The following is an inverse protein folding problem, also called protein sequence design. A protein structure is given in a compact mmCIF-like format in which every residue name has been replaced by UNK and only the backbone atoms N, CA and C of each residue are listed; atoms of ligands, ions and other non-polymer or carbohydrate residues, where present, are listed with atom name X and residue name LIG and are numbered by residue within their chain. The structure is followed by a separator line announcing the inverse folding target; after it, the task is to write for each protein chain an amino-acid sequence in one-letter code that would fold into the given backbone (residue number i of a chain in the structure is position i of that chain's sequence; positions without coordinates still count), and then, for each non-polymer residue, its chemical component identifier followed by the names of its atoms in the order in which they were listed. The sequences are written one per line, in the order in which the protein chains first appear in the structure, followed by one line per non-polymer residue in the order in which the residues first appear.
data_IF_417509006354
#
_entry.id   IF_417509006354
#
_cell.length_a   1.000
_cell.length_b   1.000
_cell.length_c   1.000
_cell.angle_alpha   90.00
_cell.angle_beta   90.00
_cell.angle_gamma   90.00
#
_symmetry.space_group_name_H-M   'P 1'
#
loop_
_entity.id
_entity.type
_entity.pdbx_description
1 polymer ?
#
# COMPACT_ATOMS: atom_id res chain seq x y z
N UNK A 1 -1.38 -15.39 24.16
CA UNK A 1 -2.39 -14.76 23.54
C UNK A 1 -2.88 -14.18 24.06
N UNK A 2 -3.44 -12.55 23.32
CA UNK A 2 -3.97 -11.39 24.30
C UNK A 2 -5.13 -11.54 23.34
N UNK A 3 -6.46 -12.01 24.11
CA UNK A 3 -7.76 -11.68 23.48
C UNK A 3 -8.11 -10.09 23.51
N UNK A 4 -8.38 -9.50 22.56
CA UNK A 4 -8.94 -8.73 22.70
C UNK A 4 -10.57 -8.23 22.32
N UNK A 5 -11.05 -8.22 23.58
CA UNK A 5 -12.23 -7.72 23.68
C UNK A 5 -13.13 -6.62 22.44
N UNK A 6 -13.69 -7.19 21.42
CA UNK A 6 -14.08 -6.69 20.33
C UNK A 6 -15.84 -5.98 21.24
N UNK A 7 -15.98 -4.89 21.52
CA UNK A 7 -17.10 -4.59 21.96
C UNK A 7 -17.28 -2.92 21.05
N UNK A 8 -18.47 -2.88 20.55
CA UNK A 8 -19.45 -1.76 20.19
C UNK A 8 -18.97 -0.42 18.98
N UNK A 9 -18.30 -0.93 17.57
CA UNK A 9 -18.10 -0.19 16.38
C UNK A 9 -18.14 -0.60 15.15
N UNK A 10 -18.02 -2.41 15.43
CA UNK A 10 -17.88 -3.36 14.00
C UNK A 10 -18.96 -3.26 12.97
N UNK A 11 -20.52 -3.58 13.54
CA UNK A 11 -21.24 -3.63 13.30
C UNK A 11 -21.87 -2.99 11.94
N UNK A 12 -21.57 -2.13 12.06
CA UNK A 12 -21.84 -1.24 10.29
C UNK A 12 -20.84 -1.10 9.47
N UNK A 13 -19.71 -1.89 9.36
CA UNK A 13 -18.83 -1.62 8.06
C UNK A 13 -19.33 -3.05 7.24
N UNK A 14 -19.79 -2.90 5.93
CA UNK A 14 -19.64 -4.17 4.69
C UNK A 14 -18.33 -4.09 4.30
N UNK A 15 -17.58 -5.30 4.34
CA UNK A 15 -16.30 -5.60 4.03
C UNK A 15 -16.43 -6.90 3.07
N UNK A 16 -16.05 -6.07 2.00
CA UNK A 16 -15.46 -7.23 0.73
C UNK A 16 -14.67 -7.87 0.87
N UNK A 17 -13.56 -9.06 0.23
CA UNK A 17 -12.50 -9.38 0.15
C UNK A 17 -12.71 -9.29 -1.75
N UNK A 18 -11.17 -8.81 -1.91
CA UNK A 18 -11.23 -8.55 -3.47
C UNK A 18 -9.94 -9.18 -3.62
N UNK A 19 -9.74 -10.19 -4.68
CA UNK A 19 -8.99 -11.17 -5.34
C UNK A 19 -9.41 -11.35 -6.87
N UNK A 20 -8.65 -10.48 -7.85
CA UNK A 20 -9.27 -10.48 -8.99
C UNK A 20 -7.83 -9.82 -9.80
N UNK A 21 -7.55 -10.24 -11.20
CA UNK A 21 -6.11 -10.07 -11.73
C UNK A 21 -5.08 -10.36 -10.63
N UNK A 22 -4.21 -8.76 -10.81
CA UNK A 22 -3.30 -8.73 -9.37
C UNK A 22 -3.79 -8.35 -8.47
N UNK A 23 -5.50 -7.58 -8.36
CA UNK A 23 -5.72 -7.12 -6.84
C UNK A 23 -6.16 -8.35 -5.83
N UNK A 24 -5.56 -7.99 -4.69
CA UNK A 24 -5.79 -8.79 -3.47
C UNK A 24 -6.19 -7.64 -2.20
N UNK A 25 -6.77 -8.01 -1.61
CA UNK A 25 -7.10 -7.04 -0.33
C UNK A 25 -8.70 -6.90 0.47
N UNK A 26 -9.20 -5.82 0.31
CA UNK A 26 -10.43 -5.47 0.67
C UNK A 26 -11.16 -4.50 0.15
N UNK A 27 -12.53 -4.02 0.55
CA UNK A 27 -13.13 -3.11 -0.16
C UNK A 27 -14.01 -2.96 1.10
N UNK A 28 -13.71 -1.63 1.63
CA UNK A 28 -14.86 -1.43 3.58
C UNK A 28 -15.26 -0.02 3.27
N UNK A 29 -16.40 -0.23 3.00
CA UNK A 29 -17.84 1.20 3.26
C UNK A 29 -18.78 0.95 4.84
N UNK A 30 -19.14 2.12 5.11
CA UNK A 30 -20.63 1.81 5.59
C UNK A 30 -21.70 1.58 4.38
N UNK A 31 -22.59 1.39 4.94
CA UNK A 31 -23.95 1.36 4.22
C UNK A 31 -24.20 2.41 3.31
N UNK A 32 -24.08 3.78 3.93
CA UNK A 32 -24.00 4.95 4.00
C UNK A 32 -22.64 5.83 3.58
N UNK A 33 -22.22 5.93 2.63
CA UNK A 33 -20.65 6.61 2.37
C UNK A 33 -20.94 8.49 2.66
N UNK A 34 -20.13 8.43 3.47
CA UNK A 34 -20.49 9.85 4.03
C UNK A 34 -19.62 10.93 3.06
N UNK A 35 -18.37 10.55 2.43
CA UNK A 35 -17.45 11.37 1.73
C UNK A 35 -17.49 10.90 0.24
N UNK A 36 -17.55 11.86 -0.63
CA UNK A 36 -17.03 11.28 -2.12
C UNK A 36 -15.50 11.08 -2.23
N UNK A 37 -15.28 10.02 -3.02
CA UNK A 37 -14.01 9.37 -3.58
C UNK A 37 -13.77 8.12 -3.18
N UNK A 38 -12.31 7.94 -3.03
CA UNK A 38 -11.77 6.52 -2.75
C UNK A 38 -10.58 6.96 -1.77
N UNK A 39 -10.42 6.02 -1.12
CA UNK A 39 -9.05 6.00 -0.31
C UNK A 39 -8.18 4.80 -0.66
N UNK A 40 -7.10 4.71 -0.82
CA UNK A 40 -6.55 3.30 -1.31
C UNK A 40 -5.12 3.26 -0.07
N UNK A 41 -5.46 2.14 0.57
CA UNK A 41 -4.77 1.67 1.65
C UNK A 41 -2.88 1.21 1.15
N UNK A 42 -1.93 0.99 1.19
CA UNK A 42 -0.91 0.33 1.41
C UNK A 42 -0.27 0.06 2.70
N UNK A 43 -0.13 -0.95 2.94
CA UNK A 43 1.27 -1.26 3.90
C UNK A 43 2.72 -1.38 3.74
N UNK A 44 3.11 -1.64 4.49
CA UNK A 44 4.93 -1.37 4.02
C UNK A 44 5.80 -2.97 3.93
N UNK A 45 6.89 -3.17 4.02
CA UNK A 45 7.58 -4.19 3.74
C UNK A 45 7.77 -5.10 4.70
N UNK A 46 6.88 -5.07 5.25
CA UNK A 46 5.95 -6.37 6.03
C UNK A 46 4.97 -7.04 5.53
N UNK A 47 4.07 -6.51 4.48
CA UNK A 47 3.63 -7.26 3.46
C UNK A 47 2.28 -6.81 3.79
N UNK A 48 1.79 -5.93 4.31
CA UNK A 48 0.09 -5.42 5.16
C UNK A 48 -0.51 -4.84 4.06
N UNK A 49 -1.60 -4.62 3.61
CA UNK A 49 -3.09 -4.23 2.75
C UNK A 49 -2.91 -2.58 3.94
N UNK A 50 -2.58 -2.66 5.24
CA UNK A 50 -2.31 -1.36 6.27
C UNK A 50 -4.31 -1.74 6.75
N UNK A 51 -4.50 -2.89 6.54
CA UNK A 51 -6.39 -3.17 7.17
C UNK A 51 -6.64 -2.42 8.38
N UNK A 52 -6.03 -2.05 9.44
CA UNK A 52 -6.42 -1.44 10.30
C UNK A 52 -6.72 -0.16 10.76
N UNK A 53 -5.51 0.75 9.71
CA UNK A 53 -6.12 2.47 9.03
C UNK A 53 -6.99 2.07 8.02
N UNK A 54 -7.06 1.08 7.23
CA UNK A 54 -8.48 1.28 6.10
C UNK A 54 -9.92 0.98 7.05
N UNK A 55 -9.51 0.07 8.43
CA UNK A 55 -10.66 -0.23 9.05
C UNK A 55 -11.53 1.37 9.66
N UNK A 56 -10.03 2.03 10.30
CA UNK A 56 -11.00 3.34 10.91
C UNK A 56 -11.08 4.57 10.32
N UNK A 57 -9.92 4.14 9.06
CA UNK A 57 -10.94 5.64 8.09
C UNK A 57 -12.70 5.24 7.53
N UNK A 58 -12.52 4.22 7.32
CA UNK A 58 -14.20 3.29 6.82
C UNK A 58 -14.81 3.73 7.62
N UNK A 59 -14.65 3.63 9.27
CA UNK A 59 -15.43 3.79 10.08
C UNK A 59 -15.60 5.20 10.38
N UNK A 60 -15.08 6.48 9.64
CA UNK A 60 -15.63 7.98 10.15
C UNK A 60 -16.32 8.07 8.58
N UNK A 61 -16.64 7.25 7.56
CA UNK A 61 -17.47 7.51 6.58
C UNK A 61 -17.16 7.26 4.86
N UNK A 62 -15.82 6.96 4.70
CA UNK A 62 -15.08 6.77 3.94
C UNK A 62 -15.18 5.43 3.11
N UNK A 63 -15.09 5.45 1.50
CA UNK A 63 -15.32 4.28 0.65
C UNK A 63 -13.59 3.69 0.62
N UNK A 64 -12.86 2.97 1.27
CA UNK A 64 -11.77 2.32 1.14
C UNK A 64 -11.23 1.24 0.51
N UNK A 65 -10.24 1.10 0.15
CA UNK A 65 -9.47 0.04 -0.49
C UNK A 65 -8.20 -0.42 0.15
N UNK A 66 -8.01 -1.29 0.82
CA UNK A 66 -7.06 -1.57 1.56
C UNK A 66 -6.21 -2.91 1.34
N UNK A 67 -5.13 -3.13 0.26
CA UNK A 67 -4.51 -3.48 -0.98
C UNK A 67 -3.61 -3.71 -0.46
N UNK A 68 -3.32 -5.72 -0.65
CA UNK A 68 -1.32 -6.07 -1.00
C UNK A 68 -0.76 -5.46 -2.34
N UNK A 69 -0.04 -5.37 -2.00
CA UNK A 69 0.85 -5.28 -3.64
C UNK A 69 2.10 -6.59 -3.81
N UNK A 70 2.30 -7.06 -2.83
CA UNK A 70 2.91 -8.24 -2.88
C UNK A 70 2.51 -9.45 -1.63
N UNK A 71 3.11 -10.75 -1.77
CA UNK A 71 2.82 -11.86 -0.83
C UNK A 71 1.72 -12.65 -0.70
N UNK A 72 0.54 -12.05 -1.90
CA UNK A 72 -0.63 -12.76 -1.66
C UNK A 72 -0.28 -13.68 -2.92
N UNK A 73 -1.47 -14.79 -2.88
CA UNK A 73 -1.23 -15.89 -3.81
C UNK A 73 -1.02 -15.51 -5.58
N UNK A 74 -1.67 -15.13 -5.26
CA UNK A 74 -1.62 -14.08 -7.41
C UNK A 74 -0.95 -12.97 -7.35
N UNK A 75 0.08 -12.46 -6.27
CA UNK A 75 1.21 -11.76 -6.82
C UNK A 75 3.03 -12.58 -6.34
N UNK A 76 3.76 -11.57 -6.62
CA UNK A 76 5.28 -12.28 -5.91
C UNK A 76 5.02 -12.25 -4.59
N UNK A 77 6.03 -13.24 -4.47
CA UNK A 77 5.89 -13.70 -2.89
C UNK A 77 6.90 -12.99 -1.80
N UNK A 78 7.56 -12.32 -2.52
CA UNK A 78 8.74 -11.47 -1.93
C UNK A 78 8.56 -9.76 -2.43
N UNK A 79 8.86 -8.92 -1.65
CA UNK A 79 9.08 -7.70 -2.18
C UNK A 79 10.52 -7.60 -3.41
N UNK A 80 10.33 -8.25 -4.61
CA UNK A 80 11.36 -8.23 -5.44
C UNK A 80 10.71 -7.65 -6.81
N UNK A 81 11.36 -6.51 -7.93
CA UNK A 81 10.56 -6.56 -8.93
C UNK A 81 8.84 -6.46 -8.89
N UNK A 82 8.25 -5.73 -7.84
CA UNK A 82 6.91 -5.29 -8.25
C UNK A 82 6.66 -4.70 -9.23
N UNK A 83 5.34 -5.17 -10.34
CA UNK A 83 4.98 -4.39 -11.34
C UNK A 83 4.47 -3.46 -11.14
N UNK A 84 4.78 -1.95 -10.88
CA UNK A 84 3.62 -0.55 -10.50
C UNK A 84 2.52 -0.36 -11.29
N UNK A 85 2.48 -1.18 -12.63
CA UNK A 85 1.36 -1.44 -13.30
C UNK A 85 0.06 -2.29 -12.45
N UNK A 86 0.33 -2.97 -11.90
CA UNK A 86 -0.62 -3.87 -11.25
C UNK A 86 -1.96 -2.57 -10.73
N UNK A 87 -1.91 -1.01 -10.63
CA UNK A 87 -2.00 -0.44 -10.20
C UNK A 87 -3.05 0.15 -11.02
N UNK A 88 -3.25 -0.12 -12.25
CA UNK A 88 -4.43 0.04 -13.20
C UNK A 88 -5.55 -1.12 -13.05
N UNK A 89 -5.30 -2.07 -12.05
CA UNK A 89 -6.30 -3.13 -11.75
C UNK A 89 -7.04 -2.48 -10.82
N UNK A 90 -6.45 -1.83 -9.65
CA UNK A 90 -6.78 -0.83 -8.99
C UNK A 90 -8.25 0.19 -9.42
N UNK A 91 -7.69 0.69 -10.23
CA UNK A 91 -8.71 1.96 -11.21
C UNK A 91 -9.84 1.40 -11.46
N UNK A 92 -9.52 0.53 -12.83
CA UNK A 92 -10.49 -0.66 -12.76
C UNK A 92 -11.74 -0.98 -12.02
N UNK A 93 -11.15 -1.32 -11.02
CA UNK A 93 -11.68 -1.93 -9.98
C UNK A 93 -12.76 -0.57 -9.45
N UNK A 94 -11.82 0.62 -9.48
CA UNK A 94 -12.78 1.62 -8.50
C UNK A 94 -13.57 2.09 -9.61
N UNK A 95 -13.19 2.31 -11.08
CA UNK A 95 -14.29 2.48 -12.22
C UNK A 95 -15.73 1.79 -12.03
N UNK A 96 -15.57 0.57 -11.45
CA UNK A 96 -16.60 -0.62 -11.59
C UNK A 96 -17.27 -0.59 -10.48
N UNK A 97 -16.97 -0.34 -9.15
CA UNK A 97 -17.48 -0.52 -8.10
C UNK A 97 -17.76 0.33 -6.79
N UNK A 98 -17.31 1.96 -7.68
CA UNK A 98 -17.24 3.13 -6.58
C UNK A 98 -18.12 3.87 -7.14
N UNK A 99 -18.81 4.80 -6.79
CA UNK A 99 -19.78 5.28 -7.56
C UNK A 99 -19.19 6.64 -7.31
N UNK A 100 -18.40 7.19 -6.77
CA UNK A 100 -17.76 8.61 -6.73
C UNK A 100 -16.32 8.73 -6.72
N UNK A 101 -14.99 8.57 -8.57
CA UNK A 101 -14.46 8.22 -8.32
C UNK A 101 -13.38 8.98 -7.74
N UNK A 102 -13.83 10.66 -7.41
CA UNK A 102 -12.85 11.39 -7.11
C UNK A 102 -13.32 11.90 -5.58
N UNK A 103 -12.26 12.57 -5.31
CA UNK A 103 -11.16 12.31 -5.17
C UNK A 103 -10.42 10.86 -4.79
N UNK A 104 -9.72 11.12 -5.45
CA UNK A 104 -8.53 9.50 -5.23
C UNK A 104 -7.54 9.97 -4.27
N UNK A 105 -7.45 9.11 -3.47
CA UNK A 105 -6.45 9.69 -1.85
C UNK A 105 -5.75 8.45 -1.96
N UNK A 106 -4.73 8.04 -1.81
CA UNK A 106 -3.54 7.18 -1.84
C UNK A 106 -2.67 7.18 -0.57
N UNK A 107 -2.57 6.34 0.72
CA UNK A 107 -2.16 6.38 1.75
C UNK A 107 -0.80 5.07 1.65
N UNK A 108 0.32 5.60 2.14
CA UNK A 108 1.16 4.68 2.10
C UNK A 108 2.05 4.69 3.46
N UNK A 109 2.16 3.16 3.81
CA UNK A 109 4.02 3.71 4.53
C UNK A 109 4.95 3.46 4.75
N UNK A 110 6.07 3.89 5.42
CA UNK A 110 7.37 2.94 5.15
C UNK A 110 7.94 2.70 3.53
N UNK A 111 8.11 1.27 2.94
CA UNK A 111 7.92 1.17 1.39
C UNK A 111 6.61 0.81 0.80
N UNK A 112 5.39 1.53 1.55
CA UNK A 112 4.10 1.50 0.58
C UNK A 112 4.15 3.11 0.30
N UNK A 113 5.05 3.71 1.30
CA UNK A 113 4.82 5.09 0.75
C UNK A 113 5.69 5.34 -0.07
N UNK A 114 7.24 4.90 -0.72
CA UNK A 114 8.18 4.99 -1.21
C UNK A 114 6.91 4.20 -2.79
N UNK A 115 6.37 2.99 -2.86
CA UNK A 115 4.88 2.95 -3.82
C UNK A 115 3.95 3.99 -3.92
N UNK A 116 3.58 4.45 -3.14
CA UNK A 116 2.80 5.78 -3.18
C UNK A 116 3.13 6.54 -4.25
N UNK A 117 4.57 7.02 -4.04
CA UNK A 117 5.11 8.01 -4.65
C UNK A 117 4.94 7.89 -5.91
N UNK A 118 5.62 6.54 -6.74
CA UNK A 118 5.94 6.22 -7.62
C UNK A 118 4.66 6.03 -8.49
N UNK A 119 3.49 5.66 -7.85
CA UNK A 119 2.29 5.95 -8.13
C UNK A 119 1.31 6.78 -8.83
N UNK A 120 1.55 8.07 -7.94
CA UNK A 120 1.16 9.34 -8.29
C UNK A 120 2.35 10.14 -9.39
N UNK A 121 3.45 9.15 -9.68
CA UNK A 121 4.13 9.85 -10.73
C UNK A 121 3.43 8.91 -12.38
N UNK A 122 3.01 7.98 -12.48
CA UNK A 122 2.94 7.63 -13.30
C UNK A 122 1.00 6.83 -13.58
N UNK A 123 0.64 7.37 -12.47
CA UNK A 123 -1.24 7.96 -12.87
C UNK A 123 -1.81 9.02 -12.29
N UNK A 124 -2.13 9.64 -13.40
CA UNK A 124 -3.24 11.11 -13.11
C UNK A 124 -4.09 11.20 -12.30
N UNK A 125 -4.65 10.12 -12.33
CA UNK A 125 -6.21 9.88 -11.60
C UNK A 125 -5.98 10.16 -10.00
N UNK A 126 -4.86 9.95 -9.79
CA UNK A 126 -4.06 10.36 -8.08
C UNK A 126 -4.41 11.64 -7.56
N UNK A 127 -5.72 12.08 -6.87
CA UNK A 127 -5.67 13.58 -6.50
C UNK A 127 -4.90 13.82 -4.91
N UNK A 128 -5.16 12.90 -3.97
CA UNK A 128 -4.12 13.01 -2.95
C UNK A 128 -3.28 12.22 -1.95
N UNK A 129 -2.19 12.41 -1.90
CA UNK A 129 -1.12 11.52 -1.48
C UNK A 129 -0.81 11.45 0.15
N UNK A 130 -0.85 10.37 0.70
CA UNK A 130 -0.78 10.77 2.51
C UNK A 130 0.00 9.32 2.67
N UNK A 131 1.35 10.39 3.23
CA UNK A 131 3.03 9.55 3.26
C UNK A 131 3.27 9.11 4.50
N UNK A 132 3.84 7.79 5.16
CA UNK A 132 3.64 7.78 6.37
C UNK A 132 5.34 7.27 6.76
N UNK A 133 6.36 7.69 7.04
CA UNK A 133 7.35 7.40 7.13
C UNK A 133 8.41 7.11 5.56
N UNK A 134 7.70 8.57 5.10
CA UNK A 134 8.33 8.48 3.37
C UNK A 134 9.96 8.14 3.06
N UNK A 135 10.38 7.62 1.90
CA UNK A 135 11.61 7.86 1.44
C UNK A 135 11.54 8.83 -0.14
N UNK A 136 12.66 9.48 0.29
CA UNK A 136 12.84 10.14 -1.43
C UNK A 136 13.44 9.20 -2.10
N UNK A 137 13.92 7.86 -2.31
CA UNK A 137 14.47 7.45 -2.58
C UNK A 137 14.26 5.76 -3.48
N UNK A 138 14.30 5.04 -3.94
CA UNK A 138 14.01 3.72 -4.32
C UNK A 138 14.96 2.91 -3.68
N UNK A 139 14.61 1.82 -2.72
CA UNK A 139 15.66 0.83 -2.21
C UNK A 139 15.17 -0.67 -2.70
N UNK A 140 16.36 -1.35 -2.81
CA UNK A 140 16.54 -2.56 -3.10
C UNK A 140 14.94 -3.23 -2.46
N UNK A 141 14.59 -4.38 -3.19
CA UNK A 141 13.66 -5.27 -2.61
C UNK A 141 14.08 -6.36 -1.26
N UNK A 142 13.08 -6.92 -0.83
CA UNK A 142 13.62 -7.96 0.49
C UNK A 142 13.51 -9.19 -0.31
N UNK A 143 14.19 -9.50 -0.93
CA UNK A 143 14.32 -10.38 -1.58
C UNK A 143 15.70 -10.79 -1.08
N UNK A 144 16.22 -11.51 0.12
CA UNK A 144 16.85 -11.64 0.87
C UNK A 144 18.18 -12.65 0.23
N UNK A 145 17.79 -12.83 -0.88
CA UNK A 145 19.15 -14.17 -1.30
C UNK A 145 19.27 -12.79 -3.03
N UNK A 146 18.95 -12.66 -3.61
CA UNK A 146 19.10 -11.86 -4.40
C UNK A 146 19.20 -10.12 -4.41
N UNK A 147 19.93 -9.42 -4.59
CA UNK A 147 19.98 -7.99 -4.24
C UNK A 147 18.96 -7.64 -5.59
N UNK A 148 17.97 -7.45 -5.59
CA UNK A 148 16.99 -6.98 -6.92
C UNK A 148 16.20 -6.02 -6.51
N UNK A 149 15.77 -5.19 -7.62
CA UNK A 149 14.96 -3.85 -7.69
C UNK A 149 13.32 -4.48 -6.79
N UNK A 150 13.24 -3.28 -5.75
CA UNK A 150 11.54 -3.10 -5.58
C UNK A 150 10.62 -3.14 -6.64
N UNK A 151 10.72 -2.33 -7.78
CA UNK A 151 9.90 -2.37 -8.36
C UNK A 151 10.31 -2.54 -10.10
N UNK A 152 9.22 -2.76 -10.82
CA UNK A 152 9.68 -2.83 -11.75
C UNK A 152 8.30 -2.35 -12.72
N UNK A 153 8.50 -1.33 -14.02
CA UNK A 153 7.72 -0.53 -15.07
C UNK A 153 8.17 -0.91 -16.82
N UNK A 154 7.01 -1.41 -17.00
CA UNK A 154 7.29 -1.80 -18.51
C UNK A 154 8.42 -3.12 -18.53
N UNK A 155 8.30 -3.97 -17.60
CA UNK A 155 9.19 -5.31 -17.50
C UNK A 155 10.72 -4.83 -17.57
N UNK A 156 11.14 -3.40 -16.94
CA UNK A 156 11.90 -2.88 -16.84
C UNK A 156 12.46 -2.42 -15.47
N UNK A 157 13.58 -2.74 -14.64
CA UNK A 157 13.97 -2.45 -13.48
C UNK A 157 14.26 -1.23 -13.07
N UNK A 158 13.14 -0.41 -12.29
CA UNK A 158 13.46 0.62 -11.40
C UNK A 158 14.66 0.95 -11.06
N UNK A 159 15.33 2.20 -11.33
CA UNK A 159 16.47 2.07 -10.33
C UNK A 159 16.68 2.33 -8.96
N UNK A 160 17.96 1.78 -8.52
CA UNK A 160 17.40 1.38 -6.58
C UNK A 160 18.58 1.68 -6.06
N UNK A 161 18.70 2.53 -5.12
CA UNK A 161 19.71 2.23 -3.57
C UNK A 161 19.91 1.21 -3.32
N UNK A 162 21.13 0.41 -3.92
CA UNK A 162 21.65 -1.44 -2.98
C UNK A 162 22.25 -1.00 -1.60
N UNK A 163 21.24 -1.79 -0.80
CA UNK A 163 22.00 -2.47 0.64
C UNK A 163 23.29 -2.56 1.12
N UNK A 164 23.91 -3.30 -0.05
CA UNK A 164 25.54 -3.73 -0.69
C UNK A 164 26.57 -3.35 -0.36
N UNK A 165 26.41 -2.06 -1.18
CA UNK A 165 27.87 -0.63 -1.36
C UNK A 165 27.40 0.34 0.35
N UNK A 166 26.74 -0.06 0.91
CA UNK A 166 27.11 0.89 2.51
C UNK A 166 27.60 -0.16 3.31
N UNK A 167 28.11 0.45 4.37
CA UNK A 167 28.49 -0.14 5.24
C UNK A 167 27.56 -0.36 6.40
N UNK A 168 28.30 -1.80 7.05
CA UNK A 168 27.43 -2.51 8.38
C UNK A 168 26.16 -0.99 9.59
N UNK A 169 27.31 -0.32 9.59
CA UNK A 169 27.03 0.99 10.60
C UNK A 169 25.73 2.32 9.68
N UNK A 170 26.07 2.16 8.46
CA UNK A 170 24.92 3.16 7.52
C UNK A 170 23.76 2.05 7.15
N UNK A 171 23.85 1.04 7.12
CA UNK A 171 23.13 0.36 7.23
C UNK A 171 21.64 -0.03 8.27
N UNK A 172 22.48 0.10 9.20
CA UNK A 172 22.11 0.14 10.55
C UNK A 172 21.43 1.82 11.00
N UNK A 173 22.40 2.52 10.52
CA UNK A 173 21.47 3.97 10.61
C UNK A 173 20.04 4.28 9.42
N UNK A 174 20.62 3.59 8.30
CA UNK A 174 19.27 3.85 7.56
C UNK A 174 18.37 2.70 7.62
N UNK A 175 18.31 2.05 8.45
CA UNK A 175 17.47 0.93 9.11
C UNK A 175 16.82 1.86 10.39
N UNK A 176 17.63 2.42 11.02
CA UNK A 176 17.19 3.56 12.44
C UNK A 176 16.79 4.45 11.93
N UNK A 177 17.03 5.01 11.28
CA UNK A 177 16.32 6.55 10.29
C UNK A 177 14.83 5.72 9.89
N UNK A 178 14.91 4.84 9.11
CA UNK A 178 13.59 3.95 9.12
C UNK A 178 12.44 3.76 10.11
N UNK A 179 13.68 3.72 11.32
CA UNK A 179 12.32 2.99 12.03
C UNK A 179 12.41 3.84 13.35
N UNK A 180 12.84 5.13 13.43
CA UNK A 180 12.50 6.22 14.33
C UNK A 180 11.80 7.58 13.52
N UNK A 181 11.30 7.13 12.31
CA UNK A 181 10.89 7.77 11.59
C UNK A 181 9.05 8.09 11.89
N UNK A 182 8.77 7.23 12.97
CA UNK A 182 7.69 6.96 13.50
C UNK A 182 6.88 7.79 15.18
N UNK A 183 6.55 8.86 15.39
CA UNK A 183 6.38 8.79 16.76
C UNK A 183 6.21 7.86 17.61
#
# INVERSE_FOLDING_TARGET
MKEYNLSTSEENLDIQKIQEGYLNGFHLKKKEVGYKGCVVTFGGSEGSSNYNMAKMIANNGYEVLALYFFGQENQPKQLSRIPIEFFNNAIVYIKKHISSLHPLSIIGASKGAELTLLLAENYSEIDNLILIAPSAYRFQGLDMRNCTPSWAYNNEDLPYISFNNVSAFERMKLCLEYSFLLP
#
